data_IF_493728474622
#
_entry.id   IF_493728474622
#
_cell.length_a   1.000
_cell.length_b   1.000
_cell.length_c   1.000
_cell.angle_alpha   90.00
_cell.angle_beta   90.00
_cell.angle_gamma   90.00
#
_symmetry.space_group_name_H-M   'P 1'
#
loop_
_entity.id
_entity.type
_entity.pdbx_description
1 polymer ?
#
# COMPACT_ATOMS: atom_id res chain seq x y z
N UNK A 1 -0.80 -36.84 -12.71
CA UNK A 1 -0.86 -34.76 -12.57
C UNK A 1 -2.18 -34.59 -11.39
N UNK A 2 -1.39 -34.00 -10.57
CA UNK A 2 -2.13 -33.80 -9.16
C UNK A 2 -2.55 -31.93 -9.71
N UNK A 3 -4.19 -32.24 -9.80
CA UNK A 3 -4.75 -30.82 -10.42
C UNK A 3 -5.09 -30.15 -9.07
N UNK A 4 -4.10 -28.91 -8.73
CA UNK A 4 -3.90 -27.92 -8.15
C UNK A 4 -4.94 -27.79 -7.23
N UNK A 5 -5.03 -27.80 -6.09
CA UNK A 5 -6.74 -27.40 -5.06
C UNK A 5 -6.50 -26.28 -4.86
N UNK A 6 -6.38 -25.45 -5.47
CA UNK A 6 -6.52 -23.98 -5.25
C UNK A 6 -7.87 -23.28 -4.91
N UNK A 7 -8.97 -23.96 -4.64
CA UNK A 7 -10.16 -23.83 -3.51
C UNK A 7 -9.85 -24.09 -2.27
N UNK A 8 -9.31 -25.21 -1.70
CA UNK A 8 -9.42 -25.48 -0.45
C UNK A 8 -8.04 -24.81 -0.06
N UNK A 9 -7.04 -24.75 -0.94
CA UNK A 9 -5.82 -23.68 -0.76
C UNK A 9 -6.62 -22.24 0.21
N UNK A 10 -6.96 -21.80 -0.70
CA UNK A 10 -7.74 -20.17 -0.49
C UNK A 10 -8.80 -20.32 0.52
N UNK A 11 -9.29 -21.38 0.74
CA UNK A 11 -10.46 -21.67 2.15
C UNK A 11 -9.11 -21.71 3.29
N UNK A 12 -8.45 -22.56 3.61
CA UNK A 12 -7.15 -22.90 4.42
C UNK A 12 -6.58 -21.33 4.55
N UNK A 13 -6.24 -20.90 4.14
CA UNK A 13 -5.62 -18.83 3.53
C UNK A 13 -6.76 -18.30 4.54
N UNK A 14 -7.63 -18.44 4.20
CA UNK A 14 -8.52 -17.81 4.83
C UNK A 14 -9.13 -17.68 5.88
N UNK A 15 -9.39 -18.99 6.46
CA UNK A 15 -9.29 -19.82 7.73
C UNK A 15 -8.32 -19.37 8.39
N UNK A 16 -7.19 -18.98 7.92
CA UNK A 16 -5.63 -18.95 8.87
C UNK A 16 -5.58 -17.72 8.99
N UNK A 17 -6.23 -16.57 8.42
CA UNK A 17 -6.05 -15.34 8.60
C UNK A 17 -4.70 -14.79 7.97
N UNK A 18 -4.13 -15.75 6.48
CA UNK A 18 -3.16 -15.65 5.90
C UNK A 18 -3.37 -14.47 4.77
N UNK A 19 -3.47 -13.40 4.96
CA UNK A 19 -3.13 -12.17 3.62
C UNK A 19 -2.34 -12.51 2.92
N UNK A 20 -0.82 -12.64 3.41
CA UNK A 20 0.12 -12.59 2.59
C UNK A 20 0.17 -13.68 1.45
N UNK A 21 -0.51 -15.31 1.90
CA UNK A 21 -0.58 -16.14 1.63
C UNK A 21 -1.83 -15.91 0.52
N UNK A 22 -3.30 -15.19 0.64
CA UNK A 22 -4.18 -15.21 -0.12
C UNK A 22 -4.00 -13.75 -1.20
N UNK A 23 -3.10 -12.97 -0.83
CA UNK A 23 -2.36 -11.63 -1.71
C UNK A 23 -1.49 -12.75 -2.71
N UNK A 24 -0.82 -13.52 -2.40
CA UNK A 24 0.20 -14.24 -3.58
C UNK A 24 -0.87 -15.31 -4.49
N UNK A 25 -1.72 -16.23 -3.94
CA UNK A 25 -3.07 -15.98 -4.87
C UNK A 25 -3.77 -15.58 -5.63
N UNK A 26 -4.64 -14.64 -5.07
CA UNK A 26 -5.21 -13.82 -5.90
C UNK A 26 -4.00 -12.87 -6.82
N UNK A 27 -3.18 -12.69 -6.82
CA UNK A 27 -2.69 -11.94 -8.21
C UNK A 27 -2.02 -13.24 -9.02
N UNK A 28 -1.69 -14.29 -8.29
CA UNK A 28 -1.18 -15.47 -9.36
C UNK A 28 -2.05 -15.69 -10.10
N UNK A 29 -3.29 -15.56 -9.83
CA UNK A 29 -4.47 -16.26 -10.62
C UNK A 29 -5.61 -15.07 -11.40
N UNK A 30 -4.67 -13.65 -11.33
CA UNK A 30 -5.19 -12.53 -11.75
C UNK A 30 -7.05 -12.05 -11.21
N UNK A 31 -7.27 -12.76 -9.94
CA UNK A 31 -8.08 -12.23 -9.84
C UNK A 31 -8.63 -10.34 -9.09
N UNK A 32 -8.72 -10.00 -9.59
CA UNK A 32 -8.83 -8.43 -9.42
C UNK A 32 -9.97 -7.98 -8.13
N UNK A 33 -11.23 -9.37 -8.20
CA UNK A 33 -12.40 -9.26 -7.39
C UNK A 33 -11.73 -9.49 -5.67
N UNK A 34 -10.96 -10.72 -5.55
CA UNK A 34 -10.51 -10.81 -4.67
C UNK A 34 -9.50 -10.25 -4.14
N UNK A 35 -8.70 -9.86 -4.49
CA UNK A 35 -7.25 -8.63 -4.53
C UNK A 35 -8.17 -7.19 -3.57
N UNK A 36 -9.20 -6.61 -4.44
CA UNK A 36 -10.05 -5.82 -3.91
C UNK A 36 -10.81 -6.22 -2.38
N UNK A 37 -11.02 -7.14 -1.82
CA UNK A 37 -11.82 -7.69 -0.91
C UNK A 37 -10.61 -7.65 0.07
N UNK A 38 -9.62 -8.06 -0.64
CA UNK A 38 -8.77 -8.56 0.47
C UNK A 38 -7.67 -7.16 1.34
N UNK A 39 -7.89 -6.17 0.28
CA UNK A 39 -7.37 -4.83 0.65
C UNK A 39 -8.50 -4.03 1.35
N UNK A 40 -9.39 -4.30 1.64
CA UNK A 40 -10.36 -3.67 2.60
C UNK A 40 -10.07 -4.53 3.95
N UNK A 41 -10.13 -5.79 3.99
CA UNK A 41 -10.01 -6.54 5.17
C UNK A 41 -8.20 -6.17 6.14
N UNK A 42 -7.41 -6.20 4.60
CA UNK A 42 -6.01 -5.91 5.27
C UNK A 42 -6.20 -4.28 6.14
N UNK A 43 -6.66 -3.84 5.94
CA UNK A 43 -6.78 -1.50 6.42
C UNK A 43 -7.55 -1.97 7.44
N UNK A 44 -8.70 -2.86 7.84
CA UNK A 44 -9.34 -3.15 8.60
C UNK A 44 -8.75 -3.89 10.02
N UNK A 45 -8.04 -4.88 9.32
CA UNK A 45 -6.86 -5.04 10.64
C UNK A 45 -5.49 -4.98 10.67
N UNK A 46 -5.71 -3.61 10.32
CA UNK A 46 -4.08 -2.78 10.22
C UNK A 46 -2.64 -2.85 9.83
N UNK A 47 -3.10 -4.21 8.60
CA UNK A 47 -2.25 -4.78 7.90
C UNK A 47 -1.91 -4.25 6.56
N UNK A 48 -1.44 -2.41 7.07
CA UNK A 48 -1.11 -1.78 5.59
C UNK A 48 -0.24 -2.18 4.83
N UNK A 49 0.60 -2.87 4.82
CA UNK A 49 1.51 -3.20 4.05
C UNK A 49 1.30 -4.27 2.71
N UNK A 50 -0.03 -5.02 3.36
CA UNK A 50 -1.02 -5.68 2.32
C UNK A 50 -1.77 -5.18 1.47
N UNK A 51 -2.55 -3.91 2.42
CA UNK A 51 -3.20 -3.00 1.99
C UNK A 51 -2.95 -2.41 0.79
N UNK A 52 -1.57 -1.67 1.06
CA UNK A 52 -0.78 -0.95 0.08
C UNK A 52 -0.69 -1.82 -1.41
N UNK A 53 -0.29 -2.93 -1.38
CA UNK A 53 -0.11 -3.96 -2.16
C UNK A 53 -1.20 -4.49 -3.17
N UNK A 54 -1.76 -5.03 -2.54
CA UNK A 54 -3.42 -4.85 -2.68
C UNK A 54 -3.78 -3.80 -3.87
N UNK A 55 -3.90 -2.04 -3.57
CA UNK A 55 -4.52 -1.21 -4.38
C UNK A 55 -3.43 -1.25 -5.15
N UNK A 56 -1.89 -1.40 -5.12
CA UNK A 56 -1.29 -1.06 -6.28
C UNK A 56 -0.93 -2.01 -7.13
N UNK A 57 -1.35 -3.20 -7.20
CA UNK A 57 -1.24 -4.20 -8.03
C UNK A 57 -2.99 -4.18 -8.89
N UNK A 58 -3.85 -3.05 -8.30
CA UNK A 58 -5.55 -2.75 -9.03
C UNK A 58 -5.20 -1.40 -9.58
N UNK A 59 -4.05 -1.11 -9.11
CA UNK A 59 -4.05 0.41 -10.05
C UNK A 59 -4.57 1.56 -9.41
N UNK A 60 -4.91 1.79 -8.14
CA UNK A 60 -5.71 2.24 -7.13
C UNK A 60 -4.64 3.24 -6.65
N UNK A 61 -3.70 4.16 -7.46
CA UNK A 61 -2.91 4.92 -6.55
C UNK A 61 -3.22 5.77 -5.74
N UNK A 62 -4.42 7.37 -6.01
CA UNK A 62 -4.53 7.88 -5.03
C UNK A 62 -5.11 6.78 -4.15
N UNK A 63 -5.60 6.15 -4.00
CA UNK A 63 -6.30 5.13 -2.19
C UNK A 63 -4.94 4.49 -1.60
N UNK A 64 -3.49 4.40 -2.69
CA UNK A 64 -2.36 3.67 -2.33
C UNK A 64 -1.88 5.11 -0.89
N UNK A 65 -1.56 6.39 -1.85
CA UNK A 65 -1.24 7.70 -1.70
C UNK A 65 -1.85 7.95 -0.07
N UNK A 66 -3.76 7.79 0.06
CA UNK A 66 -4.15 8.08 1.06
C UNK A 66 -3.43 7.64 2.19
N UNK A 67 -3.69 6.02 1.83
CA UNK A 67 -3.01 4.60 3.08
C UNK A 67 -1.29 5.28 3.90
N UNK A 68 -1.53 5.44 2.96
CA UNK A 68 -0.01 5.93 3.36
C UNK A 68 0.09 7.58 4.61
N UNK A 69 -0.24 8.57 3.89
CA UNK A 69 -0.98 9.28 4.85
C UNK A 69 -1.64 9.25 6.07
N UNK A 70 -2.32 8.52 5.71
CA UNK A 70 -3.40 8.04 7.33
C UNK A 70 -2.41 7.06 8.20
N UNK A 71 -1.20 6.66 7.51
CA UNK A 71 -0.59 5.00 8.68
C UNK A 71 0.70 6.54 8.96
N UNK A 72 0.75 7.49 8.66
CA UNK A 72 2.16 8.31 9.29
C UNK A 72 3.22 8.43 8.02
N UNK A 73 3.01 7.83 6.98
CA UNK A 73 4.50 7.44 6.11
C UNK A 73 4.77 8.29 5.59
N UNK A 74 4.62 9.57 5.34
CA UNK A 74 5.01 10.72 4.33
C UNK A 74 6.21 10.68 4.05
N UNK A 75 7.30 10.30 4.10
CA UNK A 75 8.31 9.92 3.35
C UNK A 75 8.25 8.68 2.18
N UNK A 76 7.45 7.61 2.41
CA UNK A 76 7.12 6.91 1.59
C UNK A 76 6.02 7.32 0.38
N UNK A 77 4.80 7.66 0.97
CA UNK A 77 4.18 8.65 0.05
C UNK A 77 4.62 9.73 -0.68
N UNK A 78 5.80 10.46 -0.41
CA UNK A 78 6.90 11.43 -1.20
C UNK A 78 7.41 10.81 -2.01
N UNK A 79 7.81 9.49 -1.46
CA UNK A 79 8.75 8.65 -2.37
C UNK A 79 7.62 7.81 -4.05
N UNK A 80 6.59 7.33 -3.50
CA UNK A 80 5.46 7.14 -4.43
C UNK A 80 4.81 7.94 -5.23
N UNK A 81 4.49 9.38 -4.89
CA UNK A 81 4.01 10.57 -5.68
C UNK A 81 4.66 10.55 -6.75
N UNK A 82 6.19 11.04 -6.53
CA UNK A 82 7.28 11.22 -7.48
C UNK A 82 7.48 10.57 -8.97
N UNK A 83 6.83 8.87 -8.56
CA UNK A 83 7.45 8.00 -9.38
C UNK A 83 5.52 7.89 -10.10
N UNK A 84 4.48 7.39 -9.53
CA UNK A 84 3.16 6.96 -10.21
C UNK A 84 2.40 8.05 -10.15
N UNK A 85 2.57 9.23 -9.36
CA UNK A 85 1.22 10.03 -9.69
C UNK A 85 2.03 11.70 -9.30
N UNK A 86 2.61 12.30 -10.34
CA UNK A 86 3.77 13.66 -10.10
C UNK A 86 3.13 14.76 -9.93
N UNK A 87 1.62 14.99 -10.54
CA UNK A 87 0.37 15.95 -10.19
C UNK A 87 0.49 16.08 -8.51
N UNK A 88 0.78 15.06 -7.60
CA UNK A 88 0.25 15.08 -6.33
C UNK A 88 1.66 15.19 -5.54
N UNK A 89 2.90 15.68 -5.95
CA UNK A 89 4.34 15.96 -5.82
C UNK A 89 4.35 16.69 -4.62
N UNK A 90 4.27 18.44 -5.25
CA UNK A 90 4.00 19.58 -4.23
C UNK A 90 3.51 19.70 -3.36
N UNK A 91 2.12 18.39 -3.35
CA UNK A 91 0.99 18.69 -2.05
C UNK A 91 1.46 17.91 -0.95
N UNK A 92 2.31 16.33 -1.13
CA UNK A 92 2.57 15.76 -0.40
C UNK A 92 4.20 16.01 0.22
N UNK A 93 4.77 17.19 -0.78
CA UNK A 93 6.30 17.53 -0.22
C UNK A 93 6.08 18.72 1.04
N UNK A 94 5.13 19.41 0.55
CA UNK A 94 4.72 20.47 1.90
C UNK A 94 4.01 19.78 2.88
N UNK A 95 3.63 18.87 2.59
CA UNK A 95 3.13 17.78 4.07
C UNK A 95 4.15 17.25 4.48
N UNK A 96 5.07 16.97 4.08
CA UNK A 96 6.33 16.33 4.72
C UNK A 96 7.64 17.14 5.38
N UNK A 97 7.54 18.80 4.49
CA UNK A 97 7.96 19.80 4.93
C UNK A 97 7.63 20.31 6.44
N UNK A 98 6.10 20.16 6.85
CA UNK A 98 5.66 20.46 7.73
C UNK A 98 5.92 19.46 8.29
N UNK A 99 6.03 18.19 8.54
CA UNK A 99 5.76 17.10 9.55
C UNK A 99 7.24 17.01 10.01
N UNK A 100 8.74 17.45 9.07
CA UNK A 100 9.53 17.55 9.46
C UNK A 100 10.29 18.56 10.32
N UNK A 101 9.51 19.78 10.34
CA UNK A 101 9.64 21.10 10.92
C UNK A 101 9.17 21.17 12.39
N UNK A 102 7.98 20.27 12.77
CA UNK A 102 7.82 19.68 14.09
C UNK A 102 8.78 19.11 14.85
N UNK A 103 9.54 18.34 14.11
CA UNK A 103 10.77 17.27 14.69
C UNK A 103 12.02 18.01 14.88
N UNK A 104 12.26 19.33 15.03
CA UNK A 104 13.86 20.17 14.92
C UNK A 104 14.61 19.48 14.03
N UNK A 105 14.89 18.33 12.53
CA UNK A 105 15.25 18.42 11.99
C UNK A 105 15.60 19.12 10.73
N UNK A 106 16.25 20.09 11.40
CA UNK A 106 16.30 21.45 9.97
C UNK A 106 17.23 21.26 9.49
N UNK A 107 18.34 19.93 9.13
CA UNK A 107 19.06 19.89 7.89
C UNK A 107 18.77 19.37 6.66
N UNK A 108 17.55 18.29 7.12
CA UNK A 108 16.77 17.44 6.24
C UNK A 108 15.94 18.17 5.07
N UNK A 109 15.26 19.22 5.43
CA UNK A 109 14.42 20.02 4.49
C UNK A 109 15.19 20.90 3.43
N UNK A 110 16.20 20.93 3.57
CA UNK A 110 17.31 21.27 2.56
C UNK A 110 17.30 20.37 1.05
N UNK A 111 17.17 19.04 1.32
CA UNK A 111 17.46 17.87 0.50
C UNK A 111 16.23 17.87 -0.42
N UNK A 112 14.84 18.15 -0.28
CA UNK A 112 14.05 18.28 -0.74
C UNK A 112 13.96 19.30 -1.83
N UNK A 113 14.68 19.99 -2.02
CA UNK A 113 14.46 20.94 -3.15
C UNK A 113 14.32 20.46 -4.80
N UNK A 114 14.35 19.15 -5.00
CA UNK A 114 14.71 18.60 -6.43
C UNK A 114 13.28 18.20 -7.10
#
# INVERSE_FOLDING_TARGET
MSIGKLDMAEECLKYAVDYSGLLLLYSSLGDAQGISQLATLAKEQGKNNVAFLCLFVLGKLEDCLQLLVESNRIPEAALMVRSYLPSKVSEIVAIWRKDLSKEDLNEQATILSW
#
